data_IF_485763713218
#
_entry.id   IF_485763713218
#
_cell.length_a   1.000
_cell.length_b   1.000
_cell.length_c   1.000
_cell.angle_alpha   90.00
_cell.angle_beta   90.00
_cell.angle_gamma   90.00
#
_symmetry.space_group_name_H-M   'P 1'
#
loop_
_entity.id
_entity.type
_entity.pdbx_description
1 polymer ?
#
# COMPACT_ATOMS: atom_id res chain seq x y z
N UNK A 1 -36.10 22.93 -19.54
CA UNK A 1 -35.13 23.04 -18.36
C UNK A 1 -35.05 22.31 -17.21
N UNK A 2 -34.04 21.71 -16.52
CA UNK A 2 -32.97 22.46 -16.41
C UNK A 2 -31.47 21.55 -16.42
N UNK A 3 -30.32 22.04 -17.37
CA UNK A 3 -29.27 21.43 -17.70
C UNK A 3 -28.61 22.17 -16.66
N UNK A 4 -28.48 22.00 -15.55
CA UNK A 4 -27.44 22.94 -14.31
C UNK A 4 -27.24 21.80 -12.88
N UNK A 5 -26.61 20.32 -13.32
CA UNK A 5 -25.96 20.00 -12.43
C UNK A 5 -24.81 18.80 -13.37
N UNK A 6 -24.15 19.52 -14.20
CA UNK A 6 -22.74 18.94 -14.78
C UNK A 6 -21.32 19.88 -14.25
N UNK A 7 -21.63 20.37 -13.25
CA UNK A 7 -20.22 21.19 -12.97
C UNK A 7 -18.83 20.00 -12.98
N UNK A 8 -17.84 20.61 -13.72
CA UNK A 8 -16.65 19.71 -14.25
C UNK A 8 -16.13 19.28 -12.91
N UNK A 9 -16.21 18.21 -12.12
CA UNK A 9 -15.31 17.47 -11.14
C UNK A 9 -14.37 17.51 -11.77
N UNK A 10 -12.82 17.87 -11.79
CA UNK A 10 -11.68 17.78 -12.21
C UNK A 10 -10.85 16.74 -11.50
N UNK A 11 -10.88 15.75 -12.21
CA UNK A 11 -9.95 14.79 -11.52
C UNK A 11 -8.43 15.56 -10.81
N UNK A 12 -8.68 14.83 -9.60
CA UNK A 12 -7.55 15.89 -9.10
C UNK A 12 -6.21 14.30 -8.64
N UNK A 13 -5.10 14.35 -8.39
CA UNK A 13 -4.04 13.45 -8.82
C UNK A 13 -3.79 13.18 -7.32
N UNK A 14 -3.54 11.83 -6.72
CA UNK A 14 -3.20 11.28 -5.69
C UNK A 14 -2.21 10.63 -5.83
N UNK A 15 -1.07 10.53 -5.20
CA UNK A 15 -0.02 9.48 -4.83
C UNK A 15 -0.33 8.62 -3.69
N UNK A 16 -0.48 7.13 -3.79
CA UNK A 16 -0.49 6.62 -2.71
C UNK A 16 0.47 5.87 -2.43
N UNK A 17 0.89 5.33 -1.01
CA UNK A 17 1.79 4.64 -0.80
C UNK A 17 0.79 3.17 -0.29
N UNK A 18 0.94 2.60 -0.94
CA UNK A 18 0.58 0.72 -0.20
C UNK A 18 1.48 -0.11 0.17
N UNK A 19 1.66 -0.58 1.59
CA UNK A 19 2.94 -1.37 2.06
C UNK A 19 1.80 -2.47 1.97
N UNK A 20 2.17 -3.78 1.49
CA UNK A 20 1.61 -5.02 1.96
C UNK A 20 2.82 -6.30 2.39
N UNK A 21 2.41 -6.80 3.56
CA UNK A 21 3.07 -7.49 4.36
C UNK A 21 2.39 -8.40 5.27
N UNK A 22 3.22 -9.37 5.45
CA UNK A 22 2.87 -10.82 5.98
C UNK A 22 2.09 -10.56 7.17
N UNK A 23 0.73 -11.45 7.44
CA UNK A 23 0.10 -11.54 8.68
C UNK A 23 1.28 -12.33 9.95
N UNK A 24 1.23 -11.91 11.17
CA UNK A 24 1.84 -12.38 11.97
C UNK A 24 1.51 -14.19 12.25
N UNK A 25 2.59 -14.59 12.78
CA UNK A 25 2.36 -16.54 12.03
C UNK A 25 2.75 -16.86 10.63
N UNK A 26 2.85 -16.00 10.11
CA UNK A 26 3.51 -16.73 8.60
C UNK A 26 4.91 -16.47 8.38
N UNK A 27 5.38 -17.72 8.15
CA UNK A 27 6.55 -17.42 7.89
C UNK A 27 7.51 -16.46 6.94
N UNK A 28 8.22 -15.59 7.02
CA UNK A 28 9.02 -15.03 5.98
C UNK A 28 10.48 -15.24 5.94
N UNK A 29 10.27 -16.41 5.31
CA UNK A 29 12.13 -16.94 4.81
C UNK A 29 13.29 -15.72 4.33
N UNK A 30 12.94 -15.08 3.79
CA UNK A 30 13.48 -13.75 3.16
C UNK A 30 14.26 -12.83 4.19
N UNK A 31 13.44 -12.24 5.23
CA UNK A 31 13.68 -11.59 6.05
C UNK A 31 14.60 -12.53 7.39
N UNK A 32 13.99 -13.68 7.35
CA UNK A 32 15.27 -14.60 8.39
C UNK A 32 16.11 -15.03 8.18
N UNK A 33 16.48 -15.08 6.26
CA UNK A 33 17.80 -14.93 5.94
C UNK A 33 18.77 -14.24 5.96
N UNK A 34 18.01 -12.79 5.96
CA UNK A 34 18.43 -11.43 5.77
C UNK A 34 18.95 -11.45 7.45
N UNK A 35 18.14 -11.41 7.99
CA UNK A 35 18.38 -11.34 9.65
C UNK A 35 19.59 -11.88 10.10
N UNK A 36 19.74 -13.41 9.50
CA UNK A 36 21.07 -13.98 9.77
C UNK A 36 22.29 -13.74 9.25
N UNK A 37 22.42 -13.02 7.83
CA UNK A 37 23.50 -12.30 7.07
C UNK A 37 23.53 -10.95 8.15
N UNK A 38 22.65 -10.35 8.92
CA UNK A 38 23.06 -9.30 9.53
C UNK A 38 23.90 -9.31 10.69
N UNK A 39 23.64 -10.78 10.94
CA UNK A 39 24.23 -10.76 12.29
C UNK A 39 25.73 -11.48 12.10
N UNK A 40 25.41 -12.22 11.05
CA UNK A 40 27.03 -12.78 10.84
C UNK A 40 28.23 -11.17 10.04
N UNK A 41 27.19 -10.20 9.50
CA UNK A 41 28.20 -9.19 9.93
C UNK A 41 28.74 -8.12 10.95
N UNK A 42 27.96 -8.62 12.04
CA UNK A 42 28.51 -8.06 13.17
C UNK A 42 26.90 -6.96 13.61
N UNK A 43 26.28 -6.74 13.03
CA UNK A 43 25.20 -6.30 13.49
C UNK A 43 23.71 -6.60 14.51
N UNK A 44 23.70 -6.29 15.54
CA UNK A 44 22.89 -6.60 16.66
C UNK A 44 21.47 -6.56 16.30
N UNK A 45 21.02 -7.14 15.18
CA UNK A 45 19.92 -7.36 14.74
C UNK A 45 18.36 -8.51 15.45
N UNK A 46 17.81 -7.97 15.80
CA UNK A 46 16.53 -9.38 16.31
C UNK A 46 16.11 -9.88 15.17
N UNK A 47 14.84 -9.15 14.50
CA UNK A 47 14.16 -9.11 13.91
C UNK A 47 14.00 -8.99 12.33
N UNK A 48 14.09 -9.21 10.98
CA UNK A 48 13.98 -8.77 9.89
C UNK A 48 12.53 -9.23 9.16
N UNK A 49 11.54 -8.35 8.62
CA UNK A 49 10.22 -8.54 7.97
C UNK A 49 10.52 -7.63 6.71
N UNK A 50 10.19 -8.39 5.58
CA UNK A 50 10.55 -8.11 4.21
C UNK A 50 8.46 -7.82 4.11
N UNK A 51 8.54 -6.20 3.18
CA UNK A 51 7.33 -6.01 3.38
C UNK A 51 7.54 -5.57 1.47
N UNK A 52 6.34 -5.41 0.46
CA UNK A 52 6.52 -4.82 -0.69
C UNK A 52 5.37 -3.20 -0.51
N UNK A 53 5.97 -2.62 -1.10
CA UNK A 53 5.39 -0.99 -1.09
C UNK A 53 5.13 -1.05 -2.30
N UNK A 54 4.15 -0.63 -2.90
CA UNK A 54 3.44 0.34 -4.12
C UNK A 54 3.10 1.53 -3.96
N UNK A 55 4.01 2.44 -4.78
CA UNK A 55 3.38 3.51 -5.54
C UNK A 55 2.73 3.88 -6.41
N UNK A 56 1.13 4.64 -6.35
CA UNK A 56 0.66 4.63 -7.20
C UNK A 56 0.07 5.95 -7.59
N UNK A 57 0.12 6.50 -8.97
CA UNK A 57 -0.54 7.84 -8.91
C UNK A 57 -2.04 7.84 -9.66
N UNK A 58 -3.18 8.08 -8.79
CA UNK A 58 -4.08 7.71 -9.02
C UNK A 58 -5.09 9.12 -9.75
N UNK A 59 -5.89 8.99 -10.37
CA UNK A 59 -6.80 10.26 -10.82
C UNK A 59 -7.79 10.08 -9.87
N UNK A 60 -8.52 10.67 -9.31
CA UNK A 60 -9.44 10.18 -8.69
C UNK A 60 -10.43 11.62 -8.12
N UNK A 61 -11.95 12.22 -8.06
CA UNK A 61 -12.63 13.00 -7.53
C UNK A 61 -12.18 13.84 -6.23
N UNK A 62 -12.02 13.06 -5.21
CA UNK A 62 -11.92 13.38 -3.82
C UNK A 62 -10.89 11.87 -3.37
N UNK A 63 -10.20 12.44 -1.85
CA UNK A 63 -9.28 11.31 -1.32
C UNK A 63 -10.31 10.30 -0.97
N UNK A 64 -11.24 10.53 -0.39
CA UNK A 64 -12.44 9.36 -0.49
C UNK A 64 -12.42 8.85 -1.28
N UNK A 65 -12.89 8.98 -2.67
CA UNK A 65 -12.67 7.74 -3.90
C UNK A 65 -11.09 7.10 -4.03
N UNK A 66 -10.24 8.15 -3.66
CA UNK A 66 -9.01 7.65 -3.94
C UNK A 66 -8.56 6.57 -2.39
N UNK A 67 -8.84 6.16 -1.45
CA UNK A 67 -9.07 5.10 -0.95
C UNK A 67 -9.55 4.31 -1.11
N UNK A 68 -11.11 4.21 -1.44
CA UNK A 68 -11.87 3.58 -1.96
C UNK A 68 -11.24 2.27 -2.77
N UNK A 69 -10.66 3.31 -3.93
CA UNK A 69 -9.71 2.72 -5.09
C UNK A 69 -8.28 2.06 -4.42
N UNK A 70 -7.84 2.12 -4.01
CA UNK A 70 -6.84 1.94 -2.71
C UNK A 70 -7.13 0.48 -2.04
N UNK A 71 -8.04 0.61 -1.46
CA UNK A 71 -8.61 -0.68 -0.60
C UNK A 71 -8.89 -1.22 -1.91
N UNK A 72 -9.48 -1.18 -2.73
CA UNK A 72 -10.38 -2.05 -4.18
C UNK A 72 -8.99 -2.94 -4.84
N UNK A 73 -8.21 -1.75 -5.16
CA UNK A 73 -6.40 -2.37 -5.80
C UNK A 73 -5.72 -3.62 -5.08
N UNK A 74 -5.84 -3.31 -3.48
CA UNK A 74 -5.65 -4.42 -2.23
C UNK A 74 -6.27 -5.32 -2.34
N UNK A 75 -7.60 -5.51 -2.19
CA UNK A 75 -8.26 -6.90 -2.05
C UNK A 75 -8.11 -8.00 -3.50
N UNK A 76 -8.13 -7.12 -4.52
CA UNK A 76 -8.42 -8.14 -6.05
C UNK A 76 -7.21 -8.13 -6.33
N UNK A 77 -5.79 -7.29 -5.93
CA UNK A 77 -4.73 -7.73 -6.56
C UNK A 77 -3.76 -8.36 -5.73
N UNK A 78 -3.40 -6.56 -4.64
CA UNK A 78 -1.97 -6.07 -4.37
C UNK A 78 -1.69 -7.38 -2.80
N UNK A 79 -3.02 -7.77 -2.18
CA UNK A 79 -2.68 -8.76 -0.97
C UNK A 79 -3.28 -9.94 -1.33
N UNK A 80 -2.88 -10.67 -0.64
CA UNK A 80 -3.34 -12.17 0.04
C UNK A 80 -4.28 -12.10 0.74
N UNK A 81 -5.78 -12.35 1.19
CA UNK A 81 -6.79 -11.88 1.82
C UNK A 81 -6.33 -13.02 3.12
N UNK A 82 -5.74 -14.36 3.11
CA UNK A 82 -5.21 -15.12 3.73
C UNK A 82 -4.08 -14.17 4.57
N UNK A 83 -2.67 -14.47 3.87
CA UNK A 83 -1.46 -14.38 3.91
C UNK A 83 -0.93 -13.01 4.40
N UNK A 84 -1.96 -11.52 3.60
CA UNK A 84 -1.29 -10.34 3.73
C UNK A 84 -2.23 -9.46 4.62
N UNK A 85 -1.65 -8.64 5.42
CA UNK A 85 -1.97 -7.17 5.65
C UNK A 85 -1.69 -6.12 5.00
N UNK A 86 -2.41 -4.97 4.91
CA UNK A 86 -1.77 -4.06 4.54
C UNK A 86 -2.15 -2.76 4.60
N UNK A 87 -1.28 -1.21 4.54
CA UNK A 87 -1.49 -0.38 5.14
C UNK A 87 -1.48 0.96 3.72
N UNK A 88 -2.42 1.95 4.07
CA UNK A 88 -2.24 2.64 3.03
C UNK A 88 -2.45 3.95 3.33
N UNK A 89 -0.88 5.08 2.38
CA UNK A 89 -0.80 6.65 3.04
C UNK A 89 -1.59 6.61 1.32
N UNK A 90 -2.17 8.47 1.69
CA UNK A 90 -2.37 8.98 0.25
C UNK A 90 -2.28 10.68 0.43
N UNK A 91 -1.45 11.12 -0.35
CA UNK A 91 -1.56 12.18 -0.53
C UNK A 91 -1.90 13.28 -1.91
N UNK A 92 -2.68 14.31 -1.55
CA UNK A 92 -2.84 14.82 -2.78
C UNK A 92 -1.69 15.34 -3.24
N UNK A 93 -1.53 15.39 -4.68
CA UNK A 93 -0.60 15.83 -5.16
C UNK A 93 -0.98 17.71 -6.22
N UNK A 94 0.06 18.43 -6.09
CA UNK A 94 -0.32 19.64 -6.29
C UNK A 94 -0.80 19.96 -7.78
#
# INVERSE_FOLDING_TARGET
MSKAKRWYEKPMKFRLKIEVSLKPGHTDPEGETTARLLKELGYQVEQVNVSKVYTVLLNAKSQTEALSKAEEMCKRLLANPTKDNYTITIEATP
#
